data_IF_473161343945
#
_entry.id   IF_473161343945
#
_cell.length_a   1.000
_cell.length_b   1.000
_cell.length_c   1.000
_cell.angle_alpha   90.00
_cell.angle_beta   90.00
_cell.angle_gamma   90.00
#
_symmetry.space_group_name_H-M   'P 1'
#
loop_
_entity.id
_entity.type
_entity.pdbx_description
1 polymer ?
#
# COMPACT_ATOMS: atom_id res chain seq x y z
N UNK A 1 7.18 -3.57 24.43
CA UNK A 1 6.44 -2.69 23.62
C UNK A 1 6.74 -2.76 22.32
N UNK A 2 5.98 -2.49 21.07
CA UNK A 2 6.16 -2.39 19.91
C UNK A 2 5.25 -1.55 18.95
N UNK A 3 5.54 0.08 18.67
CA UNK A 3 4.94 0.88 18.00
C UNK A 3 4.54 0.40 16.88
N UNK A 4 3.41 0.36 15.72
CA UNK A 4 3.67 0.07 14.92
C UNK A 4 2.84 1.12 14.27
N UNK A 5 2.85 1.53 12.47
CA UNK A 5 2.40 2.49 11.44
C UNK A 5 2.28 1.73 10.18
N UNK A 6 0.60 2.22 9.24
CA UNK A 6 0.88 1.78 8.39
C UNK A 6 1.63 2.70 7.12
N UNK A 7 2.09 1.97 6.20
CA UNK A 7 2.55 3.03 4.98
C UNK A 7 1.78 2.84 3.38
N UNK A 8 1.12 3.86 3.16
CA UNK A 8 -0.06 3.38 2.31
C UNK A 8 0.24 4.39 1.31
N UNK A 9 0.01 3.69 -0.10
CA UNK A 9 -0.23 4.17 -1.17
C UNK A 9 -1.19 5.03 -1.48
N UNK A 10 -1.14 6.40 -2.25
CA UNK A 10 -2.11 6.99 -2.58
C UNK A 10 -3.04 6.31 -3.65
N UNK A 11 -2.66 5.32 -4.48
CA UNK A 11 -3.84 4.10 -4.86
C UNK A 11 -4.65 3.56 -4.58
N UNK A 12 -4.13 3.30 -2.96
CA UNK A 12 -5.28 2.73 -1.57
C UNK A 12 -6.62 3.61 -1.48
N UNK A 13 -5.72 5.00 -1.11
CA UNK A 13 -7.39 6.02 -1.37
C UNK A 13 -8.02 6.58 -1.95
N UNK A 14 -7.21 6.32 -3.32
CA UNK A 14 -7.97 6.30 -4.45
C UNK A 14 -9.21 5.22 -4.73
N UNK A 15 -9.05 3.98 -4.49
CA UNK A 15 -9.58 2.84 -4.70
C UNK A 15 -10.77 2.77 -3.69
N UNK A 16 -10.99 3.32 -2.40
CA UNK A 16 -11.31 3.41 -0.92
C UNK A 16 -12.77 4.69 -1.46
N UNK A 17 -12.08 5.77 -2.05
CA UNK A 17 -13.00 6.90 -2.47
C UNK A 17 -13.98 6.22 -3.86
N UNK A 18 -12.98 5.85 -4.84
CA UNK A 18 -14.32 5.08 -6.11
C UNK A 18 -14.90 3.39 -5.55
N UNK A 19 -15.12 3.20 -4.19
CA UNK A 19 -15.61 2.13 -3.54
C UNK A 19 -14.94 1.04 -4.50
N UNK A 20 -13.74 0.54 -4.82
CA UNK A 20 -13.13 -0.39 -5.58
C UNK A 20 -12.20 -1.45 -4.54
N UNK A 21 -12.25 -2.66 -5.13
CA UNK A 21 -11.49 -3.55 -4.81
C UNK A 21 -10.07 -3.15 -4.39
N UNK A 22 -9.35 -3.56 -3.65
CA UNK A 22 -7.93 -3.53 -3.18
C UNK A 22 -7.68 -5.43 -3.27
N UNK A 23 -6.23 -5.26 -3.48
CA UNK A 23 -5.83 -6.77 -4.12
C UNK A 23 -4.51 -7.04 -2.74
N UNK A 24 -4.68 -8.10 -1.70
CA UNK A 24 -3.20 -7.80 -1.06
C UNK A 24 -2.23 -9.20 -1.54
N UNK A 25 -1.03 -9.18 -1.71
CA UNK A 25 0.20 -9.80 -2.33
C UNK A 25 1.03 -9.89 -1.22
N UNK A 26 1.61 -11.53 -1.56
CA UNK A 26 3.20 -11.77 -0.32
C UNK A 26 4.28 -10.65 -1.05
N UNK A 27 4.30 -10.24 -0.44
CA UNK A 27 6.09 -9.80 -0.95
C UNK A 27 6.81 -10.33 -2.20
N UNK A 28 6.88 -11.69 -2.11
CA UNK A 28 7.81 -12.87 -2.57
C UNK A 28 7.42 -12.87 -3.93
N UNK A 29 6.64 -12.37 -3.81
CA UNK A 29 5.69 -12.81 -5.58
C UNK A 29 5.45 -11.54 -6.36
N UNK A 30 6.07 -10.75 -5.46
CA UNK A 30 5.67 -8.89 -5.89
C UNK A 30 7.22 -7.86 -5.45
N UNK A 31 8.42 -8.36 -5.28
CA UNK A 31 9.66 -7.33 -4.89
C UNK A 31 9.71 -6.43 -5.01
N UNK A 32 9.40 -6.20 -6.43
CA UNK A 32 9.49 -4.41 -6.89
C UNK A 32 8.25 -3.35 -6.07
N UNK A 33 7.36 -4.07 -5.40
CA UNK A 33 6.37 -3.24 -5.29
C UNK A 33 6.53 -2.12 -3.92
N UNK A 34 7.41 -2.45 -3.29
CA UNK A 34 8.03 -1.83 -2.08
C UNK A 34 8.83 -0.48 -2.49
N UNK A 35 9.15 -1.06 -3.75
CA UNK A 35 10.63 -0.12 -3.96
C UNK A 35 10.04 1.12 -4.92
N UNK A 36 8.97 1.06 -5.52
CA UNK A 36 8.03 2.11 -6.32
C UNK A 36 7.28 2.81 -5.71
N UNK A 37 6.78 3.67 -6.36
CA UNK A 37 6.16 5.21 -5.59
C UNK A 37 5.10 5.69 -6.97
N UNK A 38 4.33 6.33 -6.14
CA UNK A 38 3.85 7.13 -7.71
C UNK A 38 3.02 6.58 -8.31
N UNK A 39 2.81 6.52 -10.05
CA UNK A 39 2.55 6.24 -11.26
C UNK A 39 3.12 4.92 -11.26
N UNK A 40 4.70 4.39 -11.36
CA UNK A 40 5.08 2.93 -11.13
C UNK A 40 4.65 2.36 -10.71
N UNK A 41 4.39 2.95 -9.16
CA UNK A 41 3.55 1.52 -8.39
C UNK A 41 2.56 1.28 -9.24
N UNK A 42 1.44 2.10 -9.57
CA UNK A 42 0.26 2.13 -9.96
C UNK A 42 0.28 1.13 -11.07
N UNK A 43 0.90 1.17 -11.88
CA UNK A 43 1.12 0.73 -13.39
C UNK A 43 1.59 -0.63 -12.67
N UNK A 44 2.57 -1.03 -11.86
CA UNK A 44 3.39 -2.01 -11.96
C UNK A 44 2.21 -2.73 -10.89
N UNK A 45 1.48 -2.30 -9.39
CA UNK A 45 0.47 -2.93 -8.95
C UNK A 45 -1.16 -3.14 -9.71
N UNK A 46 -1.20 -2.29 -10.61
CA UNK A 46 -1.94 -2.81 -12.00
C UNK A 46 -1.81 -3.87 -12.69
N UNK A 47 -0.83 -4.09 -13.27
CA UNK A 47 0.03 -5.54 -13.38
C UNK A 47 -0.09 -6.36 -13.11
N UNK A 48 -0.12 -6.73 -11.92
CA UNK A 48 -0.15 -7.79 -10.95
C UNK A 48 -1.30 -8.18 -10.58
N UNK A 49 -2.24 -6.85 -10.27
CA UNK A 49 -3.54 -7.58 -10.03
C UNK A 49 -4.46 -8.39 -11.56
N UNK A 50 -3.71 -7.87 -12.68
CA UNK A 50 -4.07 -8.72 -13.89
C UNK A 50 -3.86 -9.88 -14.01
N UNK A 51 -2.17 -10.03 -13.52
CA UNK A 51 -1.31 -11.86 -13.69
C UNK A 51 -2.48 -12.33 -13.09
N UNK A 52 -3.23 -12.10 -11.09
CA UNK A 52 -3.69 -13.11 -10.09
C UNK A 52 -4.47 -12.73 -10.98
N UNK A 53 -5.47 -12.36 -11.89
CA UNK A 53 -6.49 -12.38 -12.33
C UNK A 53 -6.69 -13.38 -12.82
N UNK A 54 -5.43 -14.03 -14.08
CA UNK A 54 -4.72 -14.80 -14.96
C UNK A 54 -4.75 -16.18 -14.28
N UNK A 55 -4.67 -15.78 -12.88
CA UNK A 55 -4.43 -17.08 -12.21
C UNK A 55 -3.09 -17.64 -11.98
N UNK A 56 -1.92 -16.50 -12.43
CA UNK A 56 -0.52 -16.38 -12.60
C UNK A 56 0.21 -16.34 -11.16
N UNK A 57 -0.50 -15.34 -10.52
CA UNK A 57 -0.24 -15.39 -8.61
C UNK A 57 -1.43 -15.74 -8.25
N UNK A 58 -1.27 -16.89 -7.09
CA UNK A 58 -2.05 -17.52 -6.86
C UNK A 58 -2.45 -17.53 -5.23
N UNK A 59 -1.01 -16.39 -4.89
CA UNK A 59 -1.56 -16.42 -3.31
C UNK A 59 -1.91 -14.61 -3.29
N UNK A 60 -2.64 -14.54 -3.87
CA UNK A 60 -3.74 -13.21 -3.25
C UNK A 60 -4.43 -12.96 -2.86
N UNK A 61 -5.14 -12.25 -2.17
CA UNK A 61 -6.59 -11.56 -1.71
C UNK A 61 -6.94 -10.57 -2.03
N UNK A 62 -8.30 -10.54 -2.73
CA UNK A 62 -8.85 -9.36 -3.11
C UNK A 62 -10.02 -8.66 -2.05
N UNK A 63 -10.47 -7.68 -1.46
CA UNK A 63 -11.04 -7.27 -0.71
C UNK A 63 -11.51 -5.85 -1.05
N UNK A 64 -12.49 -5.59 -0.13
CA UNK A 64 -13.05 -4.14 -0.55
C UNK A 64 -12.02 -2.88 0.20
N UNK A 65 -11.49 -2.10 -0.81
CA UNK A 65 -10.45 -0.45 0.12
C UNK A 65 -11.21 -0.19 1.17
N UNK A 66 -12.61 0.18 0.58
CA UNK A 66 -12.95 1.01 1.92
C UNK A 66 -12.85 0.33 2.97
N UNK A 67 -13.47 -1.19 2.91
CA UNK A 67 -13.95 -2.22 4.49
C UNK A 67 -12.19 -2.22 4.99
N UNK A 68 -11.23 -2.17 4.21
CA UNK A 68 -9.99 -2.38 4.54
C UNK A 68 -9.32 -0.75 5.82
N UNK A 69 -9.83 0.05 4.93
CA UNK A 69 -9.58 1.48 5.23
C UNK A 69 -10.33 1.57 6.68
N UNK A 70 -11.63 1.05 6.72
CA UNK A 70 -12.53 1.62 7.83
C UNK A 70 -11.64 0.47 8.99
N UNK A 71 -11.05 -0.95 8.52
CA UNK A 71 -10.82 -1.64 9.84
C UNK A 71 -9.23 -1.22 10.36
N UNK A 72 -8.69 -0.08 9.44
CA UNK A 72 -7.51 0.41 9.94
C UNK A 72 -7.66 1.41 10.57
N UNK A 73 -9.06 2.35 10.53
CA UNK A 73 -9.01 3.28 11.36
C UNK A 73 -10.09 3.11 12.88
N UNK A 74 -10.52 1.98 12.77
CA UNK A 74 -11.46 1.41 14.09
C UNK A 74 -9.95 1.10 14.87
N UNK A 75 -9.05 0.19 14.31
CA UNK A 75 -7.72 -0.39 15.42
C UNK A 75 -7.23 0.72 15.74
N UNK A 76 -6.78 1.92 15.06
CA UNK A 76 -6.35 3.03 15.34
C UNK A 76 -7.29 3.98 16.75
N UNK A 77 -8.32 4.16 16.19
CA UNK A 77 -8.96 4.49 17.05
C UNK A 77 -9.15 3.69 18.73
N UNK A 78 -9.38 2.66 18.36
CA UNK A 78 -9.54 1.13 19.78
C UNK A 78 -8.37 1.25 20.67
N UNK A 79 -6.87 1.58 19.74
CA UNK A 79 -5.91 1.01 20.50
C UNK A 79 -4.49 1.91 20.30
N UNK A 80 -4.79 3.45 19.36
CA UNK A 80 -3.63 4.25 19.41
C UNK A 80 -3.03 3.92 18.18
N UNK A 81 -3.30 2.31 17.52
CA UNK A 81 -2.32 2.43 16.79
C UNK A 81 -3.08 1.20 15.44
N UNK A 82 -2.07 0.70 14.69
CA UNK A 82 -1.13 1.42 13.81
C UNK A 82 -1.16 2.68 13.69
N UNK A 83 -0.47 4.03 13.39
CA UNK A 83 -0.44 5.04 13.02
C UNK A 83 -0.44 4.96 11.36
N UNK A 84 -0.72 6.12 10.45
CA UNK A 84 -1.26 6.52 9.14
C UNK A 84 -0.32 7.11 8.58
N UNK A 85 0.69 6.79 8.01
CA UNK A 85 1.54 7.79 6.92
C UNK A 85 1.57 7.10 5.48
N UNK A 86 1.94 8.38 4.91
CA UNK A 86 1.29 8.46 2.97
C UNK A 86 2.94 7.92 2.09
N UNK A 87 2.89 7.01 1.94
CA UNK A 87 4.43 6.46 1.15
C UNK A 87 4.55 7.55 -0.18
N UNK A 88 3.53 7.95 -1.00
CA UNK A 88 3.65 8.81 -2.17
C UNK A 88 4.05 10.26 -2.02
N UNK A 89 3.89 11.25 -0.79
CA UNK A 89 3.63 12.15 -0.30
C UNK A 89 5.33 12.19 -0.25
N UNK A 90 5.84 11.20 0.47
CA UNK A 90 6.96 11.18 1.21
C UNK A 90 7.95 10.78 0.39
N UNK A 91 7.93 9.68 -0.83
CA UNK A 91 8.92 9.85 -2.00
C UNK A 91 9.24 11.09 -3.10
N UNK A 92 7.53 11.50 -3.67
CA UNK A 92 7.57 12.15 -4.45
C UNK A 92 8.31 13.72 -4.37
N UNK A 93 8.33 13.99 -2.95
CA UNK A 93 9.04 15.59 -2.17
C UNK A 93 10.11 15.15 -1.53
N UNK A 94 10.53 13.73 -1.82
CA UNK A 94 12.21 14.10 -1.22
C UNK A 94 12.73 14.19 -2.20
N UNK A 95 13.94 15.21 -1.74
CA UNK A 95 15.15 15.54 -2.23
C UNK A 95 15.87 14.37 -2.57
N UNK A 96 16.05 13.37 -2.28
CA UNK A 96 16.92 12.26 -2.19
C UNK A 96 16.51 11.08 -3.10
N UNK A 97 15.38 11.14 -3.55
CA UNK A 97 15.14 10.41 -4.75
C UNK A 97 16.03 9.64 -6.06
N UNK A 98 16.01 10.62 -6.25
CA UNK A 98 18.07 10.16 -6.79
C UNK A 98 19.29 9.25 -6.62
N UNK A 99 19.06 8.81 -4.96
CA UNK A 99 20.44 7.64 -4.27
C UNK A 99 19.11 6.69 -3.85
N UNK A 100 18.08 7.12 -3.58
CA UNK A 100 17.69 6.06 -3.24
C UNK A 100 15.66 6.10 -2.86
N UNK A 101 15.40 4.97 -2.06
CA UNK A 101 13.85 4.96 -1.78
C UNK A 101 13.52 5.30 -0.28
N UNK A 102 12.30 6.07 0.07
CA UNK A 102 12.15 5.72 1.68
C UNK A 102 10.82 4.53 2.09
N UNK A 103 11.26 4.25 2.93
CA UNK A 103 10.60 2.80 2.89
C UNK A 103 9.82 3.02 4.53
N UNK A 104 10.08 3.92 5.33
CA UNK A 104 9.07 4.01 6.25
C UNK A 104 9.53 5.76 6.67
N UNK A 105 8.56 6.11 7.76
CA UNK A 105 9.15 6.87 8.49
C UNK A 105 9.88 6.75 9.95
N UNK A 106 9.65 7.54 10.89
CA UNK A 106 10.23 7.26 11.78
C UNK A 106 9.82 6.93 13.18
N UNK A 107 10.02 6.09 14.87
CA UNK A 107 8.97 6.85 15.69
C UNK A 107 9.33 7.55 16.61
#
# INVERSE_FOLDING_TARGET
>A
DMNTANWVPDLLIERMREDRDWTLFSPSDVPDLHDLYGNEFRERYEHYEALAEQGKITLCKKISAKQLWRKMLTVLFETGHPWITFKDPCNLRSPQQHQGVVHSSNL
#
